data_IF_828831760081
#
_entry.id   IF_828831760081
#
_cell.length_a   1.000
_cell.length_b   1.000
_cell.length_c   1.000
_cell.angle_alpha   90.00
_cell.angle_beta   90.00
_cell.angle_gamma   90.00
#
_symmetry.space_group_name_H-M   'P 1'
#
loop_
_entity.id
_entity.type
_entity.pdbx_description
1 polymer ?
#
# COMPACT_ATOMS: atom_id res chain seq x y z
N UNK A 1 -6.89 -46.15 -1.74
CA UNK A 1 -6.58 -45.22 -2.12
C UNK A 1 -7.00 -44.70 -2.99
N UNK A 2 -8.12 -44.07 -1.96
CA UNK A 2 -9.01 -43.17 -2.54
C UNK A 2 -8.34 -41.32 -2.11
N UNK A 3 -8.21 -40.44 -3.62
CA UNK A 3 -7.42 -39.64 -3.70
C UNK A 3 -8.47 -38.72 -3.29
N UNK A 4 -7.85 -37.54 -2.85
CA UNK A 4 -8.82 -36.51 -2.11
C UNK A 4 -8.69 -35.73 -2.99
N UNK A 5 -9.82 -34.88 -3.89
CA UNK A 5 -9.39 -33.80 -4.68
C UNK A 5 -8.81 -32.92 -4.02
N UNK A 6 -7.49 -32.49 -4.24
CA UNK A 6 -6.78 -30.80 -3.98
C UNK A 6 -7.35 -29.84 -4.53
N UNK A 7 -7.90 -28.67 -3.00
CA UNK A 7 -8.18 -27.69 -3.16
C UNK A 7 -6.95 -26.96 -4.29
N UNK A 8 -8.31 -26.64 -5.37
CA UNK A 8 -7.66 -25.68 -6.55
C UNK A 8 -7.11 -24.03 -6.50
N UNK A 9 -6.80 -23.81 -4.62
CA UNK A 9 -6.52 -22.38 -4.46
C UNK A 9 -5.56 -22.60 -3.20
N UNK A 10 -4.20 -22.74 -3.72
CA UNK A 10 -2.62 -22.60 -3.03
C UNK A 10 -2.84 -20.96 -3.32
N UNK A 11 -2.13 -20.44 -2.45
CA UNK A 11 -1.46 -18.98 -2.97
C UNK A 11 0.13 -19.42 -3.41
N UNK A 12 0.28 -19.62 -4.79
CA UNK A 12 1.59 -20.38 -5.48
C UNK A 12 1.73 -18.78 -5.77
N UNK A 13 1.38 -17.57 -5.68
CA UNK A 13 2.02 -15.88 -5.85
C UNK A 13 1.74 -15.33 -5.73
N UNK A 14 2.63 -13.77 -5.50
CA UNK A 14 2.45 -12.54 -4.78
C UNK A 14 0.97 -12.54 -5.47
N UNK A 15 0.72 -12.27 -7.10
CA UNK A 15 -0.35 -11.50 -7.95
C UNK A 15 -1.64 -12.04 -6.96
N UNK A 16 -1.68 -13.75 -6.77
CA UNK A 16 -2.61 -14.62 -6.57
C UNK A 16 -3.05 -14.20 -5.26
N UNK A 17 -2.34 -13.34 -3.89
CA UNK A 17 -2.67 -13.03 -2.43
C UNK A 17 -3.21 -11.67 -2.78
N UNK A 18 -2.13 -10.49 -3.19
CA UNK A 18 -1.81 -9.25 -2.95
C UNK A 18 -2.67 -8.75 -4.42
N UNK A 19 -3.21 -9.06 -5.36
CA UNK A 19 -3.46 -8.58 -6.78
C UNK A 19 -4.83 -9.34 -7.61
N UNK A 20 -5.03 -9.86 -6.74
CA UNK A 20 -6.76 -10.26 -7.64
C UNK A 20 -7.86 -9.86 -6.82
N UNK A 21 -9.00 -9.45 -7.29
CA UNK A 21 -10.11 -8.73 -7.13
C UNK A 21 -11.33 -9.90 -6.33
N UNK A 22 -11.25 -11.03 -6.83
CA UNK A 22 -12.49 -11.69 -6.81
C UNK A 22 -11.94 -13.06 -5.58
N UNK A 23 -12.57 -13.67 -4.96
CA UNK A 23 -12.49 -15.29 -4.20
C UNK A 23 -11.88 -14.65 -3.18
N UNK A 24 -10.51 -14.10 -2.87
CA UNK A 24 -10.13 -13.55 -1.79
C UNK A 24 -8.79 -13.01 -1.97
N UNK A 25 -8.31 -11.70 -2.33
CA UNK A 25 -7.45 -10.67 -2.30
C UNK A 25 -6.72 -11.28 0.15
N UNK A 26 -5.75 -12.07 -0.38
CA UNK A 26 -5.04 -12.48 1.32
C UNK A 26 -6.22 -13.26 2.05
N UNK A 27 -6.79 -14.76 1.93
CA UNK A 27 -6.96 -16.02 1.85
C UNK A 27 -6.03 -16.65 1.16
N UNK A 28 -5.30 -17.49 2.04
CA UNK A 28 -4.47 -18.38 1.39
C UNK A 28 -5.78 -19.90 1.77
N UNK A 29 -5.63 -20.59 0.95
CA UNK A 29 -6.95 -21.76 0.88
C UNK A 29 -6.96 -21.99 2.77
N UNK A 30 -8.30 -22.11 3.08
CA UNK A 30 -8.56 -22.70 4.44
C UNK A 30 -7.09 -23.14 4.80
N UNK A 31 -6.77 -22.56 5.56
CA UNK A 31 -5.38 -22.91 6.65
C UNK A 31 -5.13 -21.85 7.62
N UNK A 32 -5.25 -22.59 8.78
CA UNK A 32 -5.51 -22.48 10.36
C UNK A 32 -6.64 -21.72 11.32
N UNK A 33 -7.67 -22.53 10.79
CA UNK A 33 -8.71 -22.79 12.07
C UNK A 33 -7.57 -24.38 12.63
N UNK A 34 -6.38 -23.07 13.19
CA UNK A 34 -5.42 -24.25 14.21
C UNK A 34 -4.28 -23.23 14.52
N UNK A 35 -3.92 -22.72 15.88
CA UNK A 35 -3.87 -22.96 17.11
C UNK A 35 -3.68 -21.51 17.79
N UNK A 36 -4.92 -21.37 18.47
CA UNK A 36 -4.78 -20.18 19.91
C UNK A 36 -5.14 -18.91 18.85
N UNK A 37 -6.37 -18.82 19.31
CA UNK A 37 -6.69 -17.03 19.15
C UNK A 37 -6.53 -16.33 18.12
N UNK A 38 -6.49 -16.72 16.73
CA UNK A 38 -6.22 -16.24 15.18
C UNK A 38 -7.42 -15.23 15.14
N UNK A 39 -7.41 -13.88 15.02
CA UNK A 39 -7.68 -13.09 14.18
C UNK A 39 -7.87 -13.47 12.76
N UNK A 40 -8.69 -12.93 11.85
CA UNK A 40 -9.12 -13.35 10.59
C UNK A 40 -8.21 -12.33 9.94
N UNK A 41 -7.07 -12.14 9.72
CA UNK A 41 -5.98 -11.45 8.98
C UNK A 41 -5.78 -11.50 7.35
N UNK A 42 -6.67 -10.41 7.04
CA UNK A 42 -6.42 -10.35 5.24
C UNK A 42 -5.07 -9.97 4.98
N UNK A 43 -4.56 -9.87 3.98
CA UNK A 43 -3.44 -9.87 3.71
C UNK A 43 -3.47 -8.72 2.61
N UNK A 44 -2.93 -7.58 2.86
CA UNK A 44 -2.94 -5.79 2.10
C UNK A 44 -2.96 -6.44 0.52
N UNK A 45 -3.32 -5.57 -0.30
CA UNK A 45 -3.54 -5.22 -1.35
C UNK A 45 -1.67 -4.56 -1.63
N UNK A 46 -1.45 -4.47 -2.40
CA UNK A 46 -0.31 -3.40 -2.74
C UNK A 46 -0.25 -3.23 -4.53
N UNK A 47 -1.70 -2.37 -4.51
CA UNK A 47 -1.99 -1.39 -5.85
C UNK A 47 -1.44 -0.31 -5.38
N UNK A 48 -0.34 0.21 -6.38
CA UNK A 48 0.14 1.74 -6.18
C UNK A 48 1.11 2.25 -5.09
N UNK A 49 1.80 0.62 -4.86
CA UNK A 49 2.62 0.47 -2.99
C UNK A 49 3.82 1.45 -3.86
N UNK A 50 4.05 1.63 -4.93
CA UNK A 50 5.31 2.90 -4.91
C UNK A 50 4.94 4.50 -5.10
N UNK A 51 3.67 4.82 -5.57
CA UNK A 51 3.48 5.78 -4.97
C UNK A 51 2.93 6.40 -3.68
N UNK A 52 2.84 5.27 -2.73
CA UNK A 52 2.23 5.23 -1.67
C UNK A 52 3.68 5.31 -0.79
N UNK A 53 4.84 4.85 -1.00
CA UNK A 53 6.18 4.64 -0.72
C UNK A 53 6.63 6.27 -1.11
N UNK A 54 6.44 6.85 -2.40
CA UNK A 54 6.74 7.99 -2.75
C UNK A 54 6.35 9.08 -1.64
N UNK A 55 5.06 8.89 -1.57
CA UNK A 55 4.13 10.05 -0.49
C UNK A 55 4.77 9.98 0.55
N UNK A 56 5.33 8.81 1.36
CA UNK A 56 5.74 8.68 2.38
C UNK A 56 7.32 9.18 2.68
N UNK A 57 8.00 9.34 1.56
CA UNK A 57 9.21 9.77 1.29
C UNK A 57 9.81 11.11 1.43
N UNK A 58 8.72 11.60 0.40
CA UNK A 58 8.64 13.24 0.60
C UNK A 58 8.32 13.75 1.82
N UNK A 59 6.88 13.28 2.78
CA UNK A 59 6.63 13.45 3.71
C UNK A 59 7.49 13.54 4.94
N UNK A 60 8.61 12.80 4.65
CA UNK A 60 9.72 12.55 5.71
C UNK A 60 10.73 13.19 5.33
N UNK A 61 10.95 13.70 4.30
CA UNK A 61 12.09 14.83 3.85
C UNK A 61 11.37 16.12 4.19
N UNK A 62 10.11 16.29 4.09
CA UNK A 62 9.67 17.81 4.49
C UNK A 62 9.85 17.99 5.99
N UNK A 63 9.41 16.62 7.03
CA UNK A 63 9.47 16.61 8.05
C UNK A 63 10.81 16.65 8.82
N UNK A 64 11.57 16.24 8.29
CA UNK A 64 13.24 16.57 8.93
C UNK A 64 13.34 17.71 8.41
N UNK A 65 13.31 18.05 7.07
CA UNK A 65 13.24 19.64 7.25
C UNK A 65 13.18 20.41 8.05
N UNK A 66 11.85 20.80 8.41
CA UNK A 66 11.05 21.26 9.45
C UNK A 66 11.56 21.27 10.91
N UNK A 67 11.93 19.87 11.33
CA UNK A 67 12.60 20.05 12.56
C UNK A 67 13.90 20.68 12.44
N UNK A 68 14.75 20.62 11.29
CA UNK A 68 16.14 21.39 11.13
C UNK A 68 15.73 22.63 11.48
N UNK A 69 14.88 23.13 10.59
CA UNK A 69 14.39 24.72 10.54
C UNK A 69 13.91 24.87 11.92
N UNK A 70 13.36 23.98 13.30
CA UNK A 70 12.71 24.70 14.14
C UNK A 70 11.32 24.70 14.00
N UNK A 71 10.54 24.59 13.16
CA UNK A 71 9.06 24.85 12.57
C UNK A 71 7.95 23.25 13.18
N UNK A 72 7.32 24.10 14.37
CA UNK A 72 6.75 23.05 14.98
C UNK A 72 5.28 22.12 14.65
N UNK A 73 5.32 22.48 13.44
CA UNK A 73 3.81 22.26 12.22
C UNK A 73 4.38 22.47 10.97
N UNK A 74 3.73 21.34 9.59
CA UNK A 74 4.08 21.79 8.59
C UNK A 74 2.51 20.85 7.82
N UNK A 75 2.68 21.02 6.61
CA UNK A 75 1.86 20.37 5.52
C UNK A 75 2.50 20.14 4.67
N UNK A 76 2.80 18.60 4.43
CA UNK A 76 3.31 17.67 3.63
C UNK A 76 2.26 17.08 2.44
N UNK A 77 2.57 16.87 1.04
CA UNK A 77 2.02 16.15 0.74
C UNK A 77 -0.24 16.20 0.93
N UNK A 78 -0.05 17.54 1.49
CA UNK A 78 -1.99 17.92 1.73
C UNK A 78 -1.96 16.97 2.60
N UNK A 79 -1.49 16.71 3.94
CA UNK A 79 -1.53 16.44 5.12
C UNK A 79 -0.71 17.13 6.22
N UNK A 80 -1.28 17.44 7.55
CA UNK A 80 -1.02 18.13 8.21
C UNK A 80 -0.89 17.48 9.31
N UNK A 81 0.71 17.98 9.94
CA UNK A 81 1.69 17.53 10.96
C UNK A 81 1.63 18.73 11.88
N UNK A 82 0.69 18.30 13.13
CA UNK A 82 0.50 19.04 14.33
C UNK A 82 2.08 19.32 14.91
N UNK A 83 1.64 19.80 16.29
CA UNK A 83 2.97 20.41 17.19
C UNK A 83 3.41 19.11 17.40
N UNK A 84 4.85 19.32 17.58
CA UNK A 84 5.67 18.20 17.71
C UNK A 84 5.97 17.39 16.14
N UNK A 85 5.46 18.10 15.43
CA UNK A 85 5.39 17.36 14.11
C UNK A 85 4.60 16.13 14.05
N UNK A 86 3.53 15.74 14.85
CA UNK A 86 2.62 14.87 15.13
C UNK A 86 3.02 13.59 15.28
N UNK A 87 4.57 13.84 15.89
CA UNK A 87 5.28 12.98 17.05
C UNK A 87 4.43 12.77 18.32
N UNK A 88 4.12 11.87 18.52
CA UNK A 88 3.15 11.06 19.80
C UNK A 88 3.62 9.76 20.52
N UNK A 89 3.55 9.67 21.48
CA UNK A 89 3.53 8.19 21.92
C UNK A 89 2.16 7.42 21.91
N UNK A 90 2.15 6.73 20.16
CA UNK A 90 1.50 5.75 20.00
C UNK A 90 0.54 7.14 18.65
N UNK A 91 0.74 8.15 17.96
CA UNK A 91 -0.25 8.53 16.94
C UNK A 91 1.09 9.38 15.93
N UNK A 92 0.21 9.72 14.86
CA UNK A 92 1.32 10.21 13.93
C UNK A 92 2.27 9.67 13.11
N UNK A 93 3.79 10.26 13.65
CA UNK A 93 4.97 9.90 13.47
C UNK A 93 5.64 9.46 14.30
N UNK A 94 6.71 8.07 14.18
CA UNK A 94 7.81 8.21 15.01
C UNK A 94 8.67 9.33 14.81
N UNK A 95 9.47 8.77 16.10
CA UNK A 95 10.60 9.41 16.80
C UNK A 95 11.44 9.93 15.67
N UNK A 96 11.66 9.34 14.67
CA UNK A 96 12.97 9.31 13.68
C UNK A 96 12.18 10.18 12.34
N UNK A 97 11.35 10.90 12.85
CA UNK A 97 10.44 11.73 11.58
C UNK A 97 9.97 10.98 10.56
N UNK A 98 10.30 9.38 10.36
CA UNK A 98 9.86 8.64 8.67
C UNK A 98 8.60 8.10 8.83
N UNK A 99 8.07 8.82 7.93
CA UNK A 99 6.16 7.98 7.76
C UNK A 99 6.54 6.69 7.12
N UNK A 100 5.75 5.62 7.59
CA UNK A 100 6.00 4.58 7.69
C UNK A 100 4.47 3.92 6.68
N UNK A 101 4.09 3.76 5.75
CA UNK A 101 3.19 3.12 5.02
C UNK A 101 2.93 1.92 4.95
N UNK A 102 3.27 0.75 5.54
CA UNK A 102 3.72 -0.34 4.93
C UNK A 102 2.88 -1.16 6.45
N UNK A 103 2.44 -1.86 6.53
CA UNK A 103 1.74 -2.57 7.21
C UNK A 103 0.68 -1.88 8.23
N UNK A 104 0.27 -3.08 9.07
CA UNK A 104 -1.36 -2.93 9.74
C UNK A 104 -0.86 -1.27 10.78
N UNK A 105 0.37 -1.36 11.53
CA UNK A 105 0.65 -0.51 12.65
C UNK A 105 1.25 1.07 11.52
N UNK A 106 1.59 0.78 10.61
CA UNK A 106 2.92 1.52 9.55
C UNK A 106 3.98 1.42 10.35
N UNK A 107 4.70 0.02 9.99
CA UNK A 107 6.20 -0.12 10.61
C UNK A 107 7.46 -0.10 10.09
N UNK A 108 6.81 -0.45 8.21
CA UNK A 108 7.57 -0.35 7.40
C UNK A 108 7.84 1.46 6.40
N UNK A 109 8.93 1.44 5.86
CA UNK A 109 8.81 2.72 5.25
C UNK A 109 9.12 2.67 3.67
N UNK A 110 9.18 1.09 3.55
CA UNK A 110 9.61 0.72 1.90
C UNK A 110 8.80 -0.73 1.55
N UNK A 111 8.55 -0.39 0.51
CA UNK A 111 7.83 -1.66 0.21
C UNK A 111 9.59 -3.87 0.10
N UNK A 112 10.66 -2.86 -0.25
CA UNK A 112 11.52 -3.58 0.08
C UNK A 112 11.88 -4.40 1.21
N UNK A 113 11.72 -3.61 2.24
CA UNK A 113 11.74 -4.00 3.80
C UNK A 113 10.47 -4.51 4.07
N UNK A 114 9.16 -3.87 3.85
CA UNK A 114 7.89 -4.46 3.83
C UNK A 114 7.95 -6.46 3.13
N UNK A 115 8.76 -6.52 1.99
CA UNK A 115 8.51 -7.67 1.35
C UNK A 115 9.29 -9.04 1.90
N UNK A 116 10.62 -8.38 2.67
CA UNK A 116 11.62 -8.91 3.13
C UNK A 116 11.15 -9.73 4.47
N UNK A 117 10.33 -8.62 5.61
CA UNK A 117 9.45 -8.83 6.24
C UNK A 117 8.43 -9.89 6.70
N UNK A 118 7.55 -9.87 4.97
CA UNK A 118 6.73 -10.93 4.75
C UNK A 118 7.24 -12.06 4.39
N UNK A 119 8.12 -12.11 3.11
CA UNK A 119 9.33 -13.44 3.02
C UNK A 119 9.26 -13.98 4.55
N UNK A 120 10.09 -13.35 5.45
CA UNK A 120 10.42 -13.94 6.52
C UNK A 120 9.03 -14.64 7.53
N UNK A 121 8.03 -13.80 8.04
CA UNK A 121 6.88 -14.19 8.99
C UNK A 121 5.68 -14.64 8.31
N UNK A 122 5.77 -14.66 7.31
CA UNK A 122 4.56 -15.73 6.64
C UNK A 122 4.87 -16.94 5.61
N UNK A 123 5.78 -16.62 5.37
CA UNK A 123 6.19 -18.01 4.13
C UNK A 123 7.76 -18.27 4.09
N UNK A 124 8.29 -18.47 5.90
CA UNK A 124 9.45 -18.73 6.39
C UNK A 124 10.64 -18.60 5.69
N UNK A 125 10.77 -17.64 4.56
CA UNK A 125 11.89 -17.29 3.13
C UNK A 125 12.56 -16.33 3.91
N UNK A 126 13.95 -16.34 4.12
CA UNK A 126 15.22 -15.77 4.30
C UNK A 126 15.54 -14.87 3.68
N UNK A 127 15.31 -14.02 3.41
CA UNK A 127 15.68 -12.38 2.25
C UNK A 127 17.31 -12.11 3.24
N UNK A 128 18.00 -12.03 1.88
CA UNK A 128 19.40 -11.75 2.64
C UNK A 128 19.81 -10.54 3.09
N UNK A 129 18.87 -9.42 2.68
CA UNK A 129 19.38 -8.20 3.42
C UNK A 129 18.88 -8.28 5.00
N UNK A 130 17.74 -9.22 5.24
CA UNK A 130 17.68 -9.28 6.88
C UNK A 130 18.26 -9.85 7.84
N UNK A 131 19.82 -10.70 7.41
CA UNK A 131 20.24 -11.39 8.08
C UNK A 131 22.15 -10.98 7.89
N UNK A 132 22.30 -9.75 6.87
CA UNK A 132 23.44 -8.98 7.38
C UNK A 132 23.76 -8.06 8.41
N UNK A 133 24.17 -8.60 9.71
CA UNK A 133 25.65 -9.39 9.61
C UNK A 133 25.51 -10.11 11.45
N UNK A 134 26.18 -11.15 11.25
CA UNK A 134 27.45 -11.15 12.75
C UNK A 134 29.11 -10.93 12.24
N UNK A 135 29.69 -11.69 11.11
CA UNK A 135 30.82 -10.86 10.98
C UNK A 135 30.92 -10.57 9.41
N UNK A 136 29.94 -10.36 8.34
CA UNK A 136 30.20 -10.00 7.15
C UNK A 136 30.37 -8.75 6.94
N UNK A 137 31.14 -8.28 7.47
CA UNK A 137 32.38 -7.15 6.94
C UNK A 137 33.95 -7.31 6.33
N UNK A 138 33.31 -7.54 4.99
CA UNK A 138 34.46 -8.18 3.73
C UNK A 138 35.04 -7.69 3.49
N UNK A 139 35.20 -5.78 4.00
CA UNK A 139 35.63 -4.74 3.73
C UNK A 139 36.83 -4.36 4.71
N UNK A 140 36.43 -4.58 5.79
CA UNK A 140 36.74 -4.53 7.44
C UNK A 140 36.62 -2.81 8.11
N UNK A 141 35.71 -2.32 7.27
CA UNK A 141 35.33 -1.12 7.86
C UNK A 141 34.46 -0.77 8.35
N UNK A 142 33.75 -1.82 9.01
CA UNK A 142 32.93 -2.51 9.95
C UNK A 142 31.38 -1.70 9.98
N UNK A 143 31.23 -1.50 8.54
CA UNK A 143 29.46 -1.17 8.37
C UNK A 143 29.25 -2.17 7.23
N UNK A 144 27.43 -2.64 7.42
CA UNK A 144 27.02 -3.48 7.19
C UNK A 144 26.37 -2.77 5.56
N UNK A 145 27.08 -2.33 4.62
CA UNK A 145 26.35 -1.35 3.41
C UNK A 145 26.45 -1.79 2.40
N UNK A 146 26.51 -3.52 1.85
CA UNK A 146 25.40 -4.13 1.04
C UNK A 146 26.70 -4.79 0.64
N UNK A 147 27.25 -5.44 1.79
CA UNK A 147 28.12 -7.13 0.90
C UNK A 147 27.58 -7.79 1.09
N UNK A 148 27.50 -8.59 0.00
CA UNK A 148 26.28 -9.78 -0.15
C UNK A 148 27.33 -10.82 0.42
N UNK A 149 26.93 -10.94 1.77
CA UNK A 149 27.42 -12.74 2.29
C UNK A 149 26.57 -13.52 1.64
N UNK A 150 26.86 -14.18 0.82
CA UNK A 150 26.80 -15.82 0.39
C UNK A 150 26.93 -16.87 1.30
N UNK A 151 26.07 -18.01 1.42
CA UNK A 151 25.96 -19.14 2.11
C UNK A 151 25.52 -18.54 3.43
N UNK A 152 24.27 -17.67 3.51
CA UNK A 152 24.14 -17.46 4.81
C UNK A 152 22.68 -18.42 4.61
N UNK A 153 22.59 -19.39 6.28
CA UNK A 153 21.75 -20.41 6.26
C UNK A 153 21.24 -19.85 8.25
N UNK A 154 20.79 -18.56 8.66
CA UNK A 154 20.28 -18.44 10.35
C UNK A 154 19.28 -19.46 10.56
N UNK A 155 18.30 -20.27 10.09
CA UNK A 155 17.77 -21.11 10.70
C UNK A 155 18.53 -22.75 10.37
N UNK A 156 19.33 -23.26 9.68
CA UNK A 156 20.53 -23.85 9.82
C UNK A 156 19.65 -25.42 8.73
N UNK A 157 18.35 -24.96 7.91
CA UNK A 157 17.50 -26.23 7.35
C UNK A 157 18.31 -26.37 6.42
N UNK A 158 19.55 -25.89 5.97
CA UNK A 158 20.20 -26.60 4.91
C UNK A 158 20.21 -25.54 3.03
N UNK A 159 19.31 -24.74 3.10
CA UNK A 159 18.92 -24.18 2.33
C UNK A 159 19.23 -22.37 2.37
N UNK A 160 21.00 -22.17 1.95
CA UNK A 160 21.42 -20.68 2.09
C UNK A 160 20.96 -19.98 0.98
N UNK A 161 20.92 -18.50 0.92
CA UNK A 161 20.32 -17.53 0.64
C UNK A 161 19.02 -18.15 -0.47
N UNK A 162 18.15 -18.21 0.52
CA UNK A 162 16.38 -18.59 -0.16
C UNK A 162 16.10 -17.44 -1.03
N UNK A 163 15.95 -16.00 -0.67
CA UNK A 163 15.48 -15.01 -1.16
C UNK A 163 16.88 -13.77 -1.39
N UNK A 164 17.30 -14.00 -2.54
CA UNK A 164 19.10 -13.33 -3.15
C UNK A 164 18.45 -11.61 -3.04
N UNK A 165 19.66 -11.01 -3.20
CA UNK A 165 18.84 -9.43 -3.03
C UNK A 165 18.85 -8.98 -4.29
N UNK A 166 19.09 -9.48 -5.67
CA UNK A 166 18.66 -9.65 -6.76
C UNK A 166 17.13 -10.11 -7.23
N UNK A 167 16.85 -10.84 -6.00
CA UNK A 167 15.12 -11.79 -6.48
C UNK A 167 14.36 -10.70 -5.65
N UNK A 168 15.15 -10.27 -4.41
CA UNK A 168 14.25 -8.90 -3.51
C UNK A 168 14.20 -7.93 -4.40
N UNK A 169 15.36 -7.25 -5.19
CA UNK A 169 15.16 -5.97 -6.03
C UNK A 169 14.18 -6.45 -7.26
N UNK A 170 14.30 -7.25 -7.65
CA UNK A 170 12.69 -7.92 -8.85
C UNK A 170 11.45 -7.93 -8.35
N UNK A 171 11.21 -8.63 -7.04
CA UNK A 171 9.99 -8.16 -6.19
C UNK A 171 10.08 -7.22 -5.72
N UNK A 172 10.73 -6.04 -5.24
CA UNK A 172 10.73 -4.75 -5.17
C UNK A 172 10.04 -3.71 -6.54
N UNK A 173 10.65 -3.95 -7.55
CA UNK A 173 10.42 -3.25 -8.78
C UNK A 173 9.17 -3.35 -9.04
N UNK A 174 8.36 -4.89 -9.14
CA UNK A 174 7.35 -5.30 -9.56
C UNK A 174 6.24 -4.25 -8.35
N UNK A 175 6.20 -4.61 -7.52
CA UNK A 175 5.19 -3.49 -6.26
C UNK A 175 5.93 -2.56 -6.34
N UNK A 176 6.53 -1.71 -6.89
CA UNK A 176 6.48 -0.46 -6.69
C UNK A 176 6.08 0.60 -7.96
N UNK A 177 5.75 -0.45 -9.11
CA UNK A 177 5.50 -0.35 -10.14
C UNK A 177 3.76 -0.69 -10.38
N UNK A 178 3.15 -1.77 -9.41
CA UNK A 178 2.02 -2.11 -9.75
C UNK A 178 1.07 -0.95 -9.56
N UNK A 179 0.01 -1.20 -10.62
CA UNK A 179 -0.34 0.00 -10.90
C UNK A 179 -1.65 0.19 -10.16
N UNK A 180 -2.22 1.82 -9.97
CA UNK A 180 -3.18 2.06 -8.62
C UNK A 180 -4.26 1.52 -9.25
N UNK A 181 -5.45 1.46 -8.49
CA UNK A 181 -6.56 0.72 -8.31
C UNK A 181 -7.77 1.67 -9.09
N UNK A 182 -8.31 0.88 -9.71
CA UNK A 182 -9.66 1.19 -10.31
C UNK A 182 -10.54 2.16 -9.56
N UNK A 183 -11.64 2.67 -9.90
CA UNK A 183 -13.10 3.66 -10.10
C UNK A 183 -14.08 2.60 -10.29
N UNK A 184 -15.08 2.12 -9.59
CA UNK A 184 -15.93 1.77 -10.36
C UNK A 184 -16.92 2.45 -10.68
N UNK A 185 -18.68 2.23 -11.21
CA UNK A 185 -19.25 3.15 -11.73
C UNK A 185 -19.37 4.47 -10.74
N UNK A 186 -19.97 5.15 -11.13
CA UNK A 186 -19.99 7.04 -10.24
C UNK A 186 -21.38 7.52 -10.23
N UNK A 187 -21.94 6.49 -9.86
CA UNK A 187 -23.54 7.11 -10.20
C UNK A 187 -23.86 8.50 -9.52
N UNK A 188 -24.73 8.99 -9.18
CA UNK A 188 -25.47 10.62 -8.46
C UNK A 188 -25.52 10.01 -7.00
N UNK A 189 -26.37 8.70 -6.49
CA UNK A 189 -25.45 8.33 -5.04
C UNK A 189 -24.22 7.98 -4.78
N UNK A 190 -23.76 7.27 -5.43
CA UNK A 190 -21.84 7.65 -5.40
C UNK A 190 -21.11 8.67 -4.62
N UNK A 191 -21.63 9.80 -6.13
CA UNK A 191 -21.00 10.94 -5.56
C UNK A 191 -22.04 11.69 -4.50
N UNK A 192 -22.67 11.57 -4.12
CA UNK A 192 -23.52 12.25 -2.64
C UNK A 192 -23.25 11.52 -1.59
N UNK A 193 -22.56 10.28 -1.87
CA UNK A 193 -22.06 9.64 -0.84
C UNK A 193 -20.60 9.67 -0.51
N UNK A 194 -19.99 10.19 -1.52
CA UNK A 194 -18.93 10.66 -1.03
C UNK A 194 -18.78 12.25 -0.57
N UNK A 195 -19.86 13.25 -1.04
CA UNK A 195 -19.98 14.40 -0.11
C UNK A 195 -20.75 14.25 0.88
N UNK A 196 -21.48 12.74 1.75
CA UNK A 196 -21.90 13.35 3.25
C UNK A 196 -20.56 12.47 3.61
N UNK A 197 -19.52 11.53 3.23
CA UNK A 197 -18.58 11.04 3.73
C UNK A 197 -17.06 12.30 4.34
N UNK A 198 -16.66 12.96 3.61
CA UNK A 198 -16.58 14.23 3.35
C UNK A 198 -16.92 15.41 4.48
N UNK A 199 -18.58 15.74 4.84
CA UNK A 199 -18.90 16.62 5.33
C UNK A 199 -19.29 15.87 6.68
N UNK A 200 -18.76 14.82 7.01
CA UNK A 200 -19.01 13.84 8.59
C UNK A 200 -18.21 13.76 9.24
N UNK A 201 -16.56 14.28 8.70
CA UNK A 201 -15.33 14.07 9.30
C UNK A 201 -14.84 12.83 8.81
N UNK A 202 -15.06 12.18 8.18
CA UNK A 202 -14.52 10.57 7.26
C UNK A 202 -12.96 11.20 6.98
N UNK A 203 -12.65 12.30 6.09
CA UNK A 203 -12.19 12.60 5.35
C UNK A 203 -11.35 13.43 5.78
N UNK A 204 -11.25 13.40 7.66
CA UNK A 204 -10.30 14.34 7.98
C UNK A 204 -8.96 13.31 8.47
N UNK A 205 -8.96 12.07 8.03
CA UNK A 205 -8.30 10.47 8.24
C UNK A 205 -7.47 10.32 6.74
N UNK A 206 -9.25 9.96 6.14
CA UNK A 206 -9.66 8.81 4.87
C UNK A 206 -9.75 10.31 4.26
N UNK A 207 -8.24 11.03 3.46
CA UNK A 207 -8.25 12.31 3.09
C UNK A 207 -8.61 11.65 1.60
N UNK A 208 -9.43 12.20 0.85
CA UNK A 208 -9.27 11.82 -0.63
C UNK A 208 -8.66 12.11 -1.27
N UNK A 209 -7.60 12.66 -1.40
CA UNK A 209 -6.05 12.91 -2.08
C UNK A 209 -4.73 13.36 -1.57
N UNK A 210 -3.71 13.08 -2.12
CA UNK A 210 -2.48 13.22 -1.58
C UNK A 210 -2.15 13.35 -2.64
N UNK A 211 -1.19 14.64 -3.03
CA UNK A 211 -0.32 15.18 -3.96
C UNK A 211 1.01 14.60 -3.70
N UNK A 212 1.99 14.09 -4.47
CA UNK A 212 3.53 13.71 -5.34
C UNK A 212 4.25 14.92 -5.48
N UNK A 213 5.02 15.98 -5.19
CA UNK A 213 5.52 16.84 -5.68
C UNK A 213 6.32 16.65 -7.13
N UNK A 214 7.17 15.59 -7.05
CA UNK A 214 8.13 15.23 -7.90
C UNK A 214 7.94 13.65 -8.55
N UNK A 215 6.72 13.34 -9.36
CA UNK A 215 6.57 11.95 -9.90
C UNK A 215 7.75 11.26 -10.16
N UNK A 216 9.00 10.04 -9.93
CA UNK A 216 9.85 9.43 -10.42
C UNK A 216 8.75 8.87 -11.96
N UNK A 217 7.94 8.34 -11.80
CA UNK A 217 7.26 7.62 -12.77
C UNK A 217 7.68 7.71 -14.49
N UNK A 218 7.72 7.24 -15.42
CA UNK A 218 7.81 7.36 -16.60
C UNK A 218 6.91 6.92 -17.59
N UNK A 219 6.13 6.25 -16.78
CA UNK A 219 4.52 6.03 -17.44
C UNK A 219 3.53 5.58 -16.24
N UNK A 220 2.29 6.09 -16.74
CA UNK A 220 1.07 5.82 -15.75
C UNK A 220 -0.12 5.07 -16.29
N UNK A 221 -0.81 4.18 -15.81
CA UNK A 221 -1.67 3.25 -16.43
C UNK A 221 -2.87 4.40 -15.52
N UNK A 222 -4.01 4.45 -15.97
CA UNK A 222 -5.13 4.61 -15.30
C UNK A 222 -5.97 3.29 -15.83
N UNK A 223 -6.78 3.08 -15.01
CA UNK A 223 -8.02 2.24 -14.83
C UNK A 223 -9.62 2.77 -14.69
N UNK A 224 -10.32 2.71 -15.44
CA UNK A 224 -11.28 3.59 -15.47
C UNK A 224 -13.01 2.73 -16.04
N UNK A 225 -13.73 3.20 -15.40
CA UNK A 225 -14.88 1.98 -15.52
C UNK A 225 -15.68 3.45 -16.87
N UNK A 226 -15.81 2.54 -17.57
CA UNK A 226 -16.73 3.34 -18.98
C UNK A 226 -17.85 2.83 -18.99
N UNK A 227 -19.06 3.79 -18.92
CA UNK A 227 -20.24 3.45 -18.40
C UNK A 227 -21.11 3.27 -20.11
N UNK A 228 -20.07 3.01 -20.96
CA UNK A 228 -21.09 2.68 -22.49
C UNK A 228 -20.68 1.46 -22.77
N UNK A 229 -19.62 0.79 -22.61
CA UNK A 229 -19.22 -0.29 -23.01
C UNK A 229 -19.09 -1.05 -21.65
N UNK A 230 -19.55 -0.55 -20.61
CA UNK A 230 -20.06 -1.40 -19.29
C UNK A 230 -18.89 -2.61 -19.01
N UNK A 231 -17.51 -1.78 -18.82
CA UNK A 231 -16.12 -2.51 -18.58
C UNK A 231 -15.49 -1.73 -18.14
N UNK A 232 -14.47 -2.39 -17.29
CA UNK A 232 -13.12 -1.45 -17.01
C UNK A 232 -12.07 -1.80 -18.21
N UNK A 233 -11.68 -0.13 -18.65
CA UNK A 233 -10.63 -0.07 -19.46
C UNK A 233 -9.75 0.85 -18.92
N UNK A 234 -8.38 0.46 -19.68
CA UNK A 234 -7.11 1.71 -19.24
C UNK A 234 -6.49 2.79 -20.18
N UNK A 235 -6.17 3.79 -19.57
CA UNK A 235 -5.46 4.37 -20.23
C UNK A 235 -3.89 4.68 -20.12
N UNK A 236 -2.96 4.35 -21.39
CA UNK A 236 -1.26 4.58 -21.02
C UNK A 236 -1.29 6.19 -20.79
N UNK A 237 -0.04 7.04 -19.96
CA UNK A 237 0.25 7.98 -20.18
C UNK A 237 1.80 7.96 -20.51
N UNK A 238 2.07 8.71 -20.93
CA UNK A 238 3.68 8.32 -20.45
C UNK A 238 3.87 9.71 -20.25
N UNK A 239 5.03 9.79 -19.19
CA UNK A 239 5.59 10.79 -18.44
C UNK A 239 7.45 10.87 -18.33
N UNK A 240 7.52 10.85 -19.09
CA UNK A 240 9.41 10.93 -19.69
C UNK A 240 9.33 12.00 -20.85
N UNK A 241 11.07 12.44 -20.97
CA UNK A 241 11.54 12.96 -22.33
C UNK A 241 12.33 12.08 -22.25
N UNK A 242 12.95 12.48 -23.63
CA UNK A 242 14.12 11.48 -24.01
C UNK A 242 15.07 12.72 -24.07
N UNK A 243 16.32 11.88 -23.21
CA UNK A 243 17.58 12.72 -23.23
C UNK A 243 18.92 11.62 -23.82
N UNK A 244 19.73 12.55 -24.71
CA UNK A 244 20.65 11.72 -25.19
C UNK A 244 22.03 12.00 -24.06
N UNK A 245 22.36 10.85 -23.13
CA UNK A 245 23.10 10.77 -22.43
C UNK A 245 24.33 10.26 -23.38
N UNK A 246 24.75 10.27 -24.63
CA UNK A 246 26.01 9.71 -25.69
C UNK A 246 26.01 7.81 -25.07
N UNK A 247 25.06 7.29 -24.45
CA UNK A 247 25.40 6.00 -24.49
C UNK A 247 24.93 5.18 -25.97
N UNK A 248 26.23 4.30 -26.43
CA UNK A 248 25.38 3.79 -28.06
C UNK A 248 25.33 1.84 -27.02
N UNK A 249 24.11 1.25 -26.99
CA UNK A 249 23.69 0.42 -27.12
C UNK A 249 24.72 -0.91 -28.15
N UNK A 250 25.76 -1.30 -27.02
CA UNK A 250 26.82 -2.26 -28.19
C UNK A 250 26.19 -3.03 -28.80
N UNK A 251 24.97 -3.91 -28.64
CA UNK A 251 24.31 -4.57 -29.12
C UNK A 251 23.43 -4.35 -30.39
N UNK A 252 22.72 -3.20 -29.96
CA UNK A 252 21.80 -2.76 -31.32
C UNK A 252 22.88 -1.94 -32.28
N UNK A 253 24.37 -1.45 -31.97
CA UNK A 253 24.87 -0.52 -32.75
C UNK A 253 24.06 1.56 -32.95
N UNK A 254 23.07 1.57 -31.96
CA UNK A 254 22.54 2.64 -32.14
C UNK A 254 22.48 3.47 -31.13
N UNK A 255 22.34 4.92 -30.85
CA UNK A 255 22.08 5.55 -29.78
C UNK A 255 20.38 4.80 -29.36
N UNK A 256 20.55 4.77 -27.60
CA UNK A 256 19.24 4.59 -26.92
C UNK A 256 19.05 5.76 -26.60
N UNK A 257 18.18 6.66 -26.15
CA UNK A 257 17.61 7.65 -25.35
C UNK A 257 17.60 7.48 -23.91
N UNK A 258 18.57 8.22 -22.56
CA UNK A 258 18.02 8.18 -21.43
C UNK A 258 16.17 8.84 -21.60
N UNK A 259 15.66 7.82 -20.55
CA UNK A 259 14.15 8.13 -20.73
C UNK A 259 13.98 8.95 -19.05
N UNK A 260 14.16 10.38 -18.91
CA UNK A 260 14.05 11.16 -18.45
C UNK A 260 12.56 11.88 -17.49
N UNK A 261 12.30 11.15 -16.69
CA UNK A 261 11.37 11.63 -15.96
C UNK A 261 10.72 12.76 -16.14
N UNK A 262 10.02 13.29 -16.35
CA UNK A 262 9.07 14.72 -16.69
C UNK A 262 8.94 15.21 -14.90
N UNK A 263 8.74 14.31 -13.90
CA UNK A 263 8.97 14.92 -12.15
C UNK A 263 7.36 15.92 -12.12
N UNK A 264 6.07 15.65 -12.81
CA UNK A 264 5.70 16.56 -12.52
C UNK A 264 4.84 16.07 -11.58
N UNK A 265 4.00 17.20 -10.57
CA UNK A 265 2.78 16.83 -9.51
C UNK A 265 2.05 15.82 -10.23
N UNK A 266 1.61 14.86 -9.09
CA UNK A 266 0.45 14.25 -9.37
C UNK A 266 -0.47 13.59 -8.12
N UNK A 267 -1.56 13.70 -8.41
CA UNK A 267 -2.73 13.54 -7.91
C UNK A 267 -2.87 11.96 -7.19
N UNK A 268 -2.70 11.98 -6.11
CA UNK A 268 -2.73 10.70 -5.88
C UNK A 268 -4.12 10.31 -5.05
N UNK A 269 -5.74 9.57 -5.39
CA UNK A 269 -6.93 9.70 -4.57
C UNK A 269 -7.10 8.91 -3.82
N UNK A 270 -5.60 8.58 -2.96
CA UNK A 270 -5.87 7.61 -1.77
C UNK A 270 -6.76 7.18 -0.77
N UNK A 271 -7.34 8.26 -0.32
CA UNK A 271 -8.11 7.83 0.80
C UNK A 271 -7.57 7.62 2.64
N UNK A 272 -6.44 8.22 1.96
CA UNK A 272 -5.75 8.11 3.63
C UNK A 272 -4.66 9.02 3.59
N UNK A 273 -4.31 9.54 4.77
CA UNK A 273 -3.15 10.18 5.30
C UNK A 273 -2.01 9.69 5.99
N UNK A 274 -1.86 8.79 5.33
CA UNK A 274 -0.55 7.83 5.97
C UNK A 274 -0.61 7.97 7.52
N UNK A 275 -1.11 8.67 8.20
CA UNK A 275 -0.99 8.57 9.41
C UNK A 275 -1.28 7.67 10.21
N UNK A 276 -0.72 7.80 11.71
CA UNK A 276 -1.24 6.93 12.71
C UNK A 276 -1.85 7.11 13.36
N UNK A 277 -3.05 6.62 14.12
CA UNK A 277 -4.27 7.50 14.95
C UNK A 277 -4.64 6.60 16.29
N UNK A 278 -5.39 6.32 17.00
CA UNK A 278 -5.88 6.20 18.49
C UNK A 278 -7.15 5.50 17.95
N UNK A 279 -7.03 4.22 17.24
CA UNK A 279 -8.52 3.45 17.71
C UNK A 279 -9.48 3.02 18.92
N UNK A 280 -8.68 3.32 19.95
CA UNK A 280 -9.42 3.35 21.18
C UNK A 280 -9.42 1.91 21.67
N UNK A 281 -9.89 1.83 23.20
CA UNK A 281 -9.58 0.34 23.58
C UNK A 281 -10.09 -0.79 22.84
N UNK A 282 -11.59 -0.77 22.56
CA UNK A 282 -12.60 -1.88 21.63
C UNK A 282 -12.02 -2.36 20.65
N UNK A 283 -11.15 -1.84 19.84
CA UNK A 283 -10.31 -1.76 18.40
C UNK A 283 -8.96 -2.45 18.86
N UNK A 284 -8.24 -2.20 20.01
CA UNK A 284 -6.74 -2.63 20.69
C UNK A 284 -6.36 -4.35 19.84
N UNK A 285 -5.38 -4.07 19.47
CA UNK A 285 -4.68 -5.51 19.63
C UNK A 285 -4.32 -6.09 21.10
N UNK A 286 -3.39 -7.36 21.02
CA UNK A 286 -3.63 -8.12 22.49
C UNK A 286 -2.44 -7.31 23.07
N UNK A 287 -1.60 -7.14 22.38
CA UNK A 287 -0.22 -5.98 23.00
C UNK A 287 0.55 -5.13 21.50
N UNK A 288 1.36 -4.26 21.96
CA UNK A 288 2.44 -3.08 21.46
C UNK A 288 2.89 -3.95 20.11
N UNK A 289 3.39 -3.78 18.67
CA UNK A 289 4.11 -4.07 18.17
C UNK A 289 4.91 -3.04 17.45
N UNK A 290 6.36 -3.41 18.08
CA UNK A 290 7.76 -2.74 16.62
C UNK A 290 7.14 -1.04 17.72
N UNK A 291 7.03 -0.75 18.85
CA UNK A 291 6.81 0.14 19.62
C UNK A 291 5.84 1.17 19.35
N UNK A 292 4.60 0.40 18.46
CA UNK A 292 3.53 1.00 18.50
C UNK A 292 2.45 0.44 19.10
N UNK A 293 1.68 1.50 20.05
CA UNK A 293 0.52 1.18 21.03
C UNK A 293 -0.48 -0.36 20.58
N UNK A 294 -0.64 -0.77 21.14
CA UNK A 294 -2.16 -1.96 20.57
C UNK A 294 -3.12 -1.20 20.15
N UNK A 295 -3.26 -0.16 20.63
CA UNK A 295 -4.81 0.29 20.38
C UNK A 295 -4.83 1.63 19.13
N UNK A 296 -3.36 1.47 18.27
CA UNK A 296 -3.33 2.16 17.28
C UNK A 296 -2.72 2.10 16.00
N UNK A 297 -3.53 2.39 14.63
CA UNK A 297 -3.26 1.70 13.31
C UNK A 297 -2.93 3.22 12.71
N UNK A 298 -2.27 2.67 11.46
CA UNK A 298 -2.23 3.22 9.95
C UNK A 298 -4.07 3.73 9.88
N UNK A 299 -3.80 4.89 9.19
CA UNK A 299 -5.01 4.93 8.37
C UNK A 299 -4.56 4.35 6.42
N UNK A 300 -5.58 3.17 6.91
CA UNK A 300 -4.91 2.70 5.63
C UNK A 300 -5.78 3.34 4.14
N UNK A 301 -5.10 3.00 2.97
CA UNK A 301 -5.98 3.47 1.65
C UNK A 301 -7.06 2.65 1.31
N UNK A 302 -8.46 3.77 1.75
CA UNK A 302 -9.89 3.21 1.04
C UNK A 302 -9.79 2.27 -0.55
N UNK A 303 -8.75 2.64 -0.93
CA UNK A 303 -8.40 1.84 -2.49
C UNK A 303 -8.69 0.45 -2.44
N UNK A 304 -9.69 -0.02 -2.72
CA UNK A 304 -9.82 -1.57 -2.96
C UNK A 304 -10.74 -1.80 -1.70
N UNK A 305 -11.44 -0.79 -1.10
CA UNK A 305 -12.33 -1.09 0.16
C UNK A 305 -13.78 -1.98 -0.52
N UNK A 306 -14.28 -1.80 -1.57
CA UNK A 306 -15.32 -2.29 -2.06
C UNK A 306 -15.20 -3.78 -2.77
N UNK A 307 -14.10 -4.62 -2.77
CA UNK A 307 -13.70 -5.57 -3.65
C UNK A 307 -13.50 -6.11 -1.78
N UNK A 308 -13.20 -6.32 -0.79
CA UNK A 308 -12.99 -6.73 0.36
C UNK A 308 -15.02 -7.79 1.25
N UNK A 309 -14.06 -8.00 1.69
CA UNK A 309 -15.17 -9.02 2.20
C UNK A 309 -15.14 -9.31 3.77
N UNK A 310 -13.85 -8.53 4.61
CA UNK A 310 -13.70 -8.33 5.55
C UNK A 310 -12.93 -7.18 6.08
N UNK A 311 -13.31 -6.86 7.54
CA UNK A 311 -12.73 -5.48 7.49
C UNK A 311 -12.02 -4.75 8.72
N UNK A 312 -11.58 -3.78 8.84
CA UNK A 312 -10.69 -3.92 10.20
C UNK A 312 -9.43 -4.23 10.28
N UNK A 313 -8.63 -3.84 11.45
CA UNK A 313 -7.42 -5.04 11.24
C UNK A 313 -7.24 -6.11 11.66
N UNK A 314 -8.31 -6.85 12.08
CA UNK A 314 -8.36 -7.90 12.60
C UNK A 314 -9.84 -8.88 11.77
N UNK A 315 -9.99 -8.20 11.02
CA UNK A 315 -11.39 -9.00 9.83
C UNK A 315 -12.42 -9.27 10.77
N UNK A 316 -12.55 -8.33 12.23
CA UNK A 316 -13.78 -8.88 13.06
C UNK A 316 -15.14 -8.15 12.53
N UNK A 317 -15.33 -7.25 11.57
CA UNK A 317 -15.97 -6.40 10.45
C UNK A 317 -16.31 -7.36 9.31
N UNK A 318 -17.67 -8.09 9.09
CA UNK A 318 -17.86 -8.52 7.95
C UNK A 318 -18.99 -7.22 6.69
N UNK A 319 -19.13 -6.21 7.42
CA UNK A 319 -19.72 -4.80 6.21
C UNK A 319 -19.43 -3.70 6.75
N UNK A 320 -19.28 -3.01 5.32
CA UNK A 320 -18.61 -1.45 5.89
C UNK A 320 -19.57 -0.73 6.90
N UNK A 321 -20.58 -0.80 7.06
CA UNK A 321 -21.77 -0.36 8.12
C UNK A 321 -21.44 -1.08 9.51
N UNK A 322 -20.70 -2.09 9.73
CA UNK A 322 -20.26 -2.15 11.08
C UNK A 322 -18.95 -1.77 11.15
N UNK A 323 -17.64 -2.16 9.94
CA UNK A 323 -17.07 -1.27 10.40
C UNK A 323 -16.95 -0.10 11.03
N UNK A 324 -17.71 1.05 10.62
CA UNK A 324 -17.61 2.25 10.07
C UNK A 324 -17.71 2.33 11.83
N UNK A 325 -19.54 1.64 12.21
CA UNK A 325 -19.37 1.69 13.91
C UNK A 325 -18.95 1.36 14.90
N UNK A 326 -17.41 0.50 14.50
CA UNK A 326 -16.82 -0.02 15.31
C UNK A 326 -15.41 0.61 15.45
N UNK A 327 -15.15 2.08 14.62
CA UNK A 327 -14.13 3.01 15.28
C UNK A 327 -14.51 3.69 16.51
N UNK A 328 -13.57 3.69 16.93
CA UNK A 328 -12.95 4.55 18.37
C UNK A 328 -12.08 5.51 18.63
N UNK A 329 -11.60 5.85 19.52
CA UNK A 329 -10.48 6.77 19.61
C UNK A 329 -10.87 8.47 19.09
N UNK A 330 -9.73 8.25 18.06
CA UNK A 330 -9.55 9.69 17.30
C UNK A 330 -11.02 9.67 16.31
N UNK A 331 -11.44 8.62 15.56
CA UNK A 331 -12.45 8.32 14.93
C UNK A 331 -14.17 8.69 15.40
N UNK A 332 -13.98 8.03 17.21
CA UNK A 332 -15.30 8.67 17.33
C UNK A 332 -16.39 9.63 17.02
N UNK A 333 -15.82 10.72 16.93
CA UNK A 333 -16.66 11.73 16.24
C UNK A 333 -17.30 11.46 15.13
N UNK A 334 -16.83 11.12 14.04
CA UNK A 334 -17.26 10.90 12.45
C UNK A 334 -18.24 9.96 12.92
N UNK A 335 -17.75 8.93 13.73
CA UNK A 335 -18.43 7.37 13.95
C UNK A 335 -19.96 7.61 14.51
N UNK A 336 -19.76 8.84 15.22
CA UNK A 336 -21.02 8.90 16.11
C UNK A 336 -22.00 10.25 15.11
N UNK A 337 -21.61 10.87 14.20
CA UNK A 337 -22.11 11.58 13.20
C UNK A 337 -22.93 10.28 11.82
N UNK A 338 -22.10 9.57 11.68
CA UNK A 338 -22.53 8.56 10.40
C UNK A 338 -23.87 7.53 11.38
N UNK A 339 -23.45 7.20 12.65
CA UNK A 339 -24.75 6.62 13.16
C UNK A 339 -26.29 7.54 13.33
N UNK A 340 -25.77 8.81 13.38
CA UNK A 340 -27.01 9.69 13.68
C UNK A 340 -27.60 9.86 12.11
N UNK A 341 -27.07 9.48 10.97
CA UNK A 341 -27.29 9.64 9.65
C UNK A 341 -28.80 8.74 9.66
N UNK A 342 -29.71 9.35 8.54
CA UNK A 342 -30.47 8.54 8.21
C UNK A 342 -30.20 7.11 7.56
N UNK A 343 -30.93 6.00 7.45
CA UNK A 343 -30.74 5.03 6.47
C UNK A 343 -30.21 5.15 5.37
N UNK A 344 -31.30 6.11 4.59
CA UNK A 344 -30.57 6.23 2.88
C UNK A 344 -28.89 6.68 2.68
N UNK A 345 -29.10 7.93 3.75
CA UNK A 345 -27.76 8.61 3.78
C UNK A 345 -26.35 7.40 4.00
N UNK A 346 -25.95 6.59 4.85
CA UNK A 346 -25.39 5.97 5.39
C UNK A 346 -25.89 4.58 3.84
N UNK A 347 -26.40 4.41 3.42
CA UNK A 347 -26.41 3.39 1.63
C UNK A 347 -25.34 4.15 1.37
N UNK A 348 -25.84 5.45 0.79
CA UNK A 348 -24.84 6.29 0.17
C UNK A 348 -23.49 6.24 0.32
N UNK A 349 -23.09 6.46 1.66
CA UNK A 349 -21.79 6.59 2.23
C UNK A 349 -21.33 4.90 1.49
N UNK A 350 -21.93 3.62 1.93
CA UNK A 350 -21.74 2.22 1.49
C UNK A 350 -21.73 2.28 -0.03
N UNK A 351 -22.58 3.22 -1.00
CA UNK A 351 -22.20 2.46 -1.96
C UNK A 351 -21.01 3.63 -3.12
N UNK A 352 -20.74 4.65 -1.96
CA UNK A 352 -19.37 5.06 -2.53
C UNK A 352 -18.15 4.60 -2.36
N UNK A 353 -18.04 4.05 -0.94
CA UNK A 353 -17.30 3.07 -0.39
C UNK A 353 -16.84 1.77 -1.25
N UNK A 354 -17.97 1.11 -1.68
CA UNK A 354 -18.15 0.02 -2.72
C UNK A 354 -17.69 0.32 -4.17
N UNK A 355 -17.31 1.77 -4.66
CA UNK A 355 -17.41 1.80 -5.97
C UNK A 355 -15.71 1.91 -5.90
N UNK A 356 -14.81 2.06 -4.39
CA UNK A 356 -13.27 1.86 -4.26
C UNK A 356 -13.19 0.27 -4.58
N UNK A 357 -12.22 -0.01 -6.21
CA UNK A 357 -12.34 -1.54 -6.30
C UNK A 357 -11.23 -1.67 -6.83
N UNK A 358 -10.36 -3.10 -6.20
CA UNK A 358 -9.58 -3.65 -7.46
C UNK A 358 -9.97 -4.50 -8.38
N UNK A 359 -9.03 -4.07 -9.82
CA UNK A 359 -9.21 -5.22 -10.86
C UNK A 359 -8.48 -5.74 -10.96
N UNK A 360 -8.75 -6.93 -11.88
CA UNK A 360 -7.56 -8.07 -12.30
C UNK A 360 -6.62 -7.16 -13.48
N UNK A 361 -5.63 -7.10 -13.27
CA UNK A 361 -4.68 -6.40 -14.35
C UNK A 361 -4.70 -7.31 -15.68
N UNK A 362 -5.02 -8.95 -15.45
CA UNK A 362 -5.20 -9.52 -16.79
C UNK A 362 -6.40 -9.17 -17.73
N UNK A 363 -8.08 -8.80 -16.61
CA UNK A 363 -9.23 -8.05 -16.93
C UNK A 363 -8.80 -6.85 -18.05
N UNK A 364 -7.93 -6.27 -17.41
CA UNK A 364 -7.54 -4.98 -18.25
C UNK A 364 -6.63 -5.29 -19.54
N UNK A 365 -5.80 -6.11 -19.38
CA UNK A 365 -4.77 -6.00 -20.22
C UNK A 365 -5.21 -7.06 -21.84
N UNK A 366 -6.62 -7.79 -21.43
CA UNK A 366 -7.41 -7.78 -22.06
C UNK A 366 -8.38 -7.69 -22.73
N UNK A 367 -8.80 -6.58 -22.20
CA UNK A 367 -9.84 -5.15 -22.43
C UNK A 367 -8.53 -4.12 -23.69
N UNK A 368 -8.61 -4.74 -24.79
CA UNK A 368 -8.05 -3.72 -26.14
C UNK A 368 -8.01 -2.32 -25.11
N UNK A 369 -6.56 -2.28 -24.53
CA UNK A 369 -6.07 -0.59 -24.31
C UNK A 369 -5.94 -0.24 -25.68
N UNK A 370 -6.55 1.22 -25.85
CA UNK A 370 -6.12 1.64 -26.92
C UNK A 370 -5.29 2.41 -26.66
N UNK A 371 -4.08 1.68 -27.28
CA UNK A 371 -2.70 2.85 -26.67
C UNK A 371 -3.16 3.81 -28.20
N UNK A 372 -3.86 4.43 -27.41
CA UNK A 372 -3.36 5.81 -28.92
C UNK A 372 -2.38 5.78 -29.03
N UNK A 373 -2.02 5.38 -30.34
CA UNK A 373 -0.65 5.78 -31.37
C UNK A 373 -0.43 7.25 -31.38
N UNK A 374 0.10 7.60 -30.21
CA UNK A 374 1.21 9.16 -30.60
C UNK A 374 2.06 8.68 -29.29
N UNK A 375 3.16 8.84 -30.14
CA UNK A 375 4.18 9.31 -29.06
C UNK A 375 5.19 7.42 -29.00
N UNK A 376 4.99 6.87 -29.28
CA UNK A 376 6.38 6.27 -29.68
C UNK A 376 7.37 6.57 -30.84
N UNK A 377 8.47 6.98 -30.63
CA UNK A 377 9.59 7.13 -31.36
C UNK A 377 9.67 5.83 -32.02
#
# INVERSE_FOLDING_TARGET
TRAFPHSRFEASSCATCHSTPSGSAGFGPKQQDTFASGNRIRTPDMFGAGLIERLAFEATEDLRAAEAAGRPRITSNGVNYDEGLGVCDGCGVNRDLAVRPFGRKGVESRARAFASRAAFLHMGIQAQDRFQCPDGDRDGDGRCDGEVTSGLDPDGDGAPDELTQGALSLLEHYLVNYPVPGRGPVTAEVRSGEEIFKSIGCAECHRPEMRVRRDPRIEHVTVFWNDTTRRFEAERRLLFHAVDDGYRDPVREREVALLAPNRSPFIVPLYSDLKRHEMGPRMADKSDEEGVSKSVFITRPLWGVGSYTAFLHDGSASTLDEAILRHGGEAEGARNRFARLPARKQRAITRFLKSLILFSVEDVLTAKIAITRGDLP
#
